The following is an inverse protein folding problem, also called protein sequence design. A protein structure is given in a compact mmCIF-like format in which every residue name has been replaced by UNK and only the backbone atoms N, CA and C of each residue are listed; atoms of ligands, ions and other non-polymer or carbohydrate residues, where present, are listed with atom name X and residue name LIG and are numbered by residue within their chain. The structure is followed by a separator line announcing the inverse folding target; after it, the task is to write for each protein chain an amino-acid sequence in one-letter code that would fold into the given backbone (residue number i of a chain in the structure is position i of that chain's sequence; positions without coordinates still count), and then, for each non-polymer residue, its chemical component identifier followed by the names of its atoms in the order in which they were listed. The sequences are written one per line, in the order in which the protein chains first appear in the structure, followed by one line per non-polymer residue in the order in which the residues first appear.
data_IF_820980805159
#
_entry.id   IF_820980805159
#
_cell.length_a   1.000
_cell.length_b   1.000
_cell.length_c   1.000
_cell.angle_alpha   90.00
_cell.angle_beta   90.00
_cell.angle_gamma   90.00
#
_symmetry.space_group_name_H-M   'P 1'
#
loop_
_entity.id
_entity.type
_entity.pdbx_description
1 polymer ?
#
# COMPACT_ATOMS: atom_id res chain seq x y z
N UNK A 1 10.40 -11.03 -15.27
CA UNK A 1 11.06 -9.64 -15.90
C UNK A 1 11.67 -9.23 -14.07
N UNK A 2 13.06 -8.71 -14.29
CA UNK A 2 13.30 -8.35 -12.74
C UNK A 2 12.37 -6.95 -12.75
N UNK A 3 12.32 -7.81 -11.15
CA UNK A 3 11.52 -5.66 -10.38
C UNK A 3 12.88 -4.77 -10.41
N UNK A 4 12.71 -4.12 -11.70
CA UNK A 4 13.84 -2.98 -11.80
C UNK A 4 13.52 -1.93 -11.22
N UNK A 5 14.93 -0.24 -11.83
CA UNK A 5 13.59 0.81 -11.53
C UNK A 5 12.74 1.34 -12.34
N UNK A 6 12.80 0.80 -13.53
CA UNK A 6 12.34 1.28 -14.74
C UNK A 6 11.19 0.73 -14.77
N UNK A 7 10.82 -0.73 -14.46
CA UNK A 7 9.77 -1.24 -13.89
C UNK A 7 8.85 -0.76 -12.95
N UNK A 8 9.90 -0.42 -11.80
CA UNK A 8 8.96 0.56 -10.55
C UNK A 8 8.37 1.70 -11.01
N UNK A 9 9.22 2.47 -12.07
CA UNK A 9 8.60 3.66 -12.67
C UNK A 9 6.77 3.14 -13.38
N UNK A 10 6.73 2.29 -13.92
CA UNK A 10 5.85 2.16 -14.69
C UNK A 10 4.64 1.83 -13.60
N UNK A 11 5.23 0.99 -12.91
CA UNK A 11 4.44 0.42 -11.57
C UNK A 11 3.56 1.85 -10.92
N UNK A 12 4.43 2.51 -10.21
CA UNK A 12 4.57 3.70 -9.40
C UNK A 12 3.48 4.74 -10.71
N UNK A 13 3.56 4.68 -12.11
CA UNK A 13 2.88 5.65 -12.66
C UNK A 13 1.32 5.05 -12.53
N UNK A 14 1.15 3.63 -13.07
CA UNK A 14 0.00 3.29 -12.94
C UNK A 14 -0.76 3.18 -11.38
N UNK A 15 0.05 2.98 -10.48
CA UNK A 15 -0.60 2.83 -8.93
C UNK A 15 -1.23 4.30 -8.75
N UNK A 16 -0.05 5.40 -8.89
CA UNK A 16 -0.68 6.68 -8.97
C UNK A 16 -1.74 7.43 -10.02
N UNK A 17 -1.86 6.76 -10.63
CA UNK A 17 -3.24 7.15 -11.69
C UNK A 17 -4.59 6.58 -11.15
N UNK A 18 -4.49 4.95 -11.10
CA UNK A 18 -5.72 4.17 -10.41
C UNK A 18 -6.05 4.82 -8.78
N UNK A 19 -5.24 4.75 -7.93
CA UNK A 19 -5.27 4.93 -6.51
C UNK A 19 -5.15 6.62 -5.75
N UNK A 20 -4.55 7.47 -6.10
CA UNK A 20 -4.31 8.72 -5.57
C UNK A 20 -6.09 9.14 -5.58
N UNK A 21 -6.67 10.21 -4.46
CA UNK A 21 -7.67 10.28 -3.72
C UNK A 21 -8.69 8.81 -3.29
N UNK A 22 -8.00 7.86 -3.50
CA UNK A 22 -8.43 6.66 -2.81
C UNK A 22 -8.19 6.61 -1.36
N UNK A 23 -9.07 6.21 -0.68
CA UNK A 23 -9.43 6.26 0.45
C UNK A 23 -9.45 4.16 0.75
N UNK A 24 -8.51 4.29 2.02
CA UNK A 24 -8.17 3.13 2.46
C UNK A 24 -9.46 2.70 3.28
N UNK A 25 -10.18 1.44 2.61
CA UNK A 25 -11.15 0.88 3.61
C UNK A 25 -11.06 -0.46 4.51
N UNK A 26 -9.80 -0.90 4.11
CA UNK A 26 -9.44 -2.16 4.86
C UNK A 26 -7.84 -2.43 5.25
N UNK A 27 -7.28 -2.70 6.30
CA UNK A 27 -5.63 -3.70 5.64
C UNK A 27 -5.79 -4.83 6.30
N UNK A 28 -4.91 -5.71 5.98
CA UNK A 28 -5.19 -7.20 6.36
C UNK A 28 -3.64 -7.14 5.89
N UNK A 29 -3.32 -8.56 6.41
CA UNK A 29 -1.74 -9.17 6.09
C UNK A 29 -2.13 -10.82 6.35
N UNK A 30 -2.25 -11.50 4.80
CA UNK A 30 -2.48 -12.30 4.82
C UNK A 30 -1.37 -13.72 4.44
N UNK A 31 -0.29 -12.89 4.39
CA UNK A 31 1.21 -13.71 4.75
C UNK A 31 2.22 -12.79 5.83
N UNK A 32 3.45 -13.60 6.55
CA UNK A 32 4.00 -12.54 7.18
C UNK A 32 4.75 -11.45 6.50
N UNK A 33 5.13 -11.29 5.56
CA UNK A 33 6.05 -10.43 4.88
C UNK A 33 5.04 -9.80 3.56
N UNK A 34 3.53 -9.58 3.23
CA UNK A 34 2.89 -9.25 2.30
C UNK A 34 1.36 -8.58 2.99
N UNK A 35 1.68 -7.23 2.71
CA UNK A 35 0.45 -6.62 3.05
C UNK A 35 -0.42 -6.26 2.39
N UNK A 36 -1.84 -6.13 2.69
CA UNK A 36 -3.11 -5.89 1.61
C UNK A 36 -3.49 -4.89 1.85
N UNK A 37 -3.80 -3.60 1.10
CA UNK A 37 -4.20 -2.33 1.56
C UNK A 37 -5.64 -2.64 0.62
N UNK A 38 -6.43 -2.51 0.80
CA UNK A 38 -7.87 -2.56 0.14
C UNK A 38 -7.89 -1.11 -0.12
N UNK A 39 -8.39 -0.17 -1.03
CA UNK A 39 -8.25 1.21 -1.39
C UNK A 39 -9.85 1.34 -2.29
N UNK A 40 -10.92 2.07 -2.10
CA UNK A 40 -11.43 2.52 -2.68
C UNK A 40 -11.26 3.92 -3.35
N UNK A 41 -10.89 3.46 -4.97
CA UNK A 41 -11.19 4.56 -5.50
C UNK A 41 -12.31 4.24 -6.86
N UNK A 42 -12.56 5.89 -7.31
CA UNK A 42 -13.64 5.73 -8.54
C UNK A 42 -14.24 4.69 -8.77
N UNK A 43 -15.04 4.25 -7.25
CA UNK A 43 -15.92 3.68 -7.36
C UNK A 43 -15.91 1.75 -7.66
N UNK A 44 -14.66 1.62 -7.67
CA UNK A 44 -14.06 0.57 -7.99
C UNK A 44 -13.21 0.25 -6.22
N UNK A 45 -12.85 -1.11 -5.93
CA UNK A 45 -12.00 -1.60 -4.77
C UNK A 45 -10.86 -2.44 -5.44
N UNK A 46 -9.65 -1.69 -5.21
CA UNK A 46 -8.42 -1.71 -5.65
C UNK A 46 -7.52 -2.36 -4.55
N UNK A 47 -7.56 -3.82 -4.30
CA UNK A 47 -6.48 -4.73 -3.63
C UNK A 47 -4.97 -4.41 -3.72
N UNK A 48 -4.42 -3.63 -2.98
CA UNK A 48 -2.92 -3.28 -3.31
C UNK A 48 -2.00 -4.06 -2.63
N UNK A 49 -1.25 -5.28 -3.29
CA UNK A 49 -0.65 -6.16 -2.32
C UNK A 49 0.62 -5.35 -2.23
N UNK A 50 1.61 -5.14 -0.71
CA UNK A 50 3.16 -5.06 -0.71
C UNK A 50 3.40 -6.11 -0.14
N UNK A 51 4.44 -6.60 -0.81
CA UNK A 51 5.34 -7.58 -0.41
C UNK A 51 6.82 -7.79 -0.21
N UNK A 52 7.37 -7.82 1.22
CA UNK A 52 8.25 -7.48 1.45
C UNK A 52 9.08 -8.99 1.41
N UNK A 53 8.97 -10.25 0.78
CA UNK A 53 9.03 -11.31 0.66
C UNK A 53 10.70 -11.36 0.10
N UNK A 54 12.08 -11.89 0.83
CA UNK A 54 13.14 -12.11 -0.19
C UNK A 54 13.10 -12.70 -1.65
N UNK A 55 12.06 -13.84 -2.03
CA UNK A 55 12.35 -14.34 -3.12
C UNK A 55 11.48 -13.58 -4.04
N UNK A 56 10.57 -12.90 -3.65
CA UNK A 56 9.38 -12.35 -4.35
C UNK A 56 9.44 -10.72 -4.40
N UNK A 57 9.90 -9.86 -4.05
CA UNK A 57 9.65 -8.76 -3.78
C UNK A 57 8.95 -7.44 -4.58
N UNK A 58 7.35 -7.35 -4.12
CA UNK A 58 6.93 -6.35 -5.33
C UNK A 58 5.81 -5.63 -4.54
N UNK A 59 5.43 -4.61 -5.33
CA UNK A 59 3.99 -4.14 -5.45
C UNK A 59 2.88 -4.13 -6.54
N UNK A 60 1.83 -4.53 -6.21
CA UNK A 60 1.04 -4.26 -7.39
C UNK A 60 -0.47 -4.58 -6.78
N UNK A 61 -1.28 -4.06 -7.91
CA UNK A 61 -2.88 -4.62 -7.65
C UNK A 61 -2.93 -5.76 -7.92
N UNK A 62 -4.12 -7.02 -7.02
CA UNK A 62 -3.72 -8.29 -7.36
C UNK A 62 -5.62 -8.41 -7.02
N UNK A 63 -6.22 -9.92 -8.45
CA UNK A 63 -6.98 -10.13 -8.28
C UNK A 63 -6.99 -11.90 -7.61
N UNK A 64 -6.13 -11.96 -7.00
CA UNK A 64 -5.22 -12.95 -6.50
C UNK A 64 -6.20 -13.44 -5.26
N UNK A 65 -7.30 -14.30 -4.87
CA UNK A 65 -7.71 -14.47 -4.39
C UNK A 65 -7.08 -14.55 -2.60
N UNK A 66 -6.94 -13.94 -1.44
CA UNK A 66 -6.23 -14.34 -0.40
C UNK A 66 -6.90 -14.61 1.24
N UNK A 67 -6.40 -15.54 1.83
CA UNK A 67 -7.14 -15.68 3.34
C UNK A 67 -6.50 -14.79 4.10
N UNK A 68 -7.47 -13.78 5.22
CA UNK A 68 -7.09 -13.40 6.16
C UNK A 68 -6.63 -14.50 7.51
N UNK A 69 -5.73 -14.18 7.89
CA UNK A 69 -5.50 -15.20 9.28
C UNK A 69 -6.37 -14.73 10.12
N UNK A 70 -7.25 -15.27 11.29
CA UNK A 70 -8.29 -15.71 12.36
C UNK A 70 -7.92 -14.95 13.36
N UNK A 71 -6.41 -14.15 13.39
CA UNK A 71 -6.02 -13.58 14.94
C UNK A 71 -4.92 -12.43 13.84
N UNK A 72 -5.27 -11.37 14.17
CA UNK A 72 -4.50 -10.52 13.38
C UNK A 72 -3.21 -9.80 13.69
N UNK A 73 -2.26 -9.58 13.18
CA UNK A 73 -0.77 -9.70 13.70
C UNK A 73 -0.78 -8.19 14.17
N UNK A 74 -0.06 -7.78 15.39
CA UNK A 74 0.08 -6.42 15.79
C UNK A 74 0.89 -5.37 14.61
N UNK A 75 1.51 -5.70 13.86
CA UNK A 75 1.73 -5.21 12.66
C UNK A 75 0.44 -4.62 11.59
N UNK A 76 -0.43 -5.45 12.03
CA UNK A 76 -1.41 -5.83 10.95
C UNK A 76 -2.23 -4.22 11.80
N UNK A 77 -2.43 -4.29 13.03
CA UNK A 77 -3.20 -3.68 14.26
C UNK A 77 -2.83 -2.35 13.82
N UNK A 78 -1.10 -2.06 13.91
CA UNK A 78 -0.69 -0.66 13.82
C UNK A 78 -1.05 -0.23 12.29
N UNK A 79 -1.16 -0.99 11.86
CA UNK A 79 -1.38 -0.42 10.10
C UNK A 79 -2.70 0.05 10.03
N UNK A 80 -3.55 -0.76 10.48
CA UNK A 80 -5.04 -0.46 10.85
C UNK A 80 -5.50 1.21 11.24
N UNK A 81 -4.82 1.12 12.61
CA UNK A 81 -4.59 2.04 13.18
C UNK A 81 -4.54 3.83 12.60
N UNK A 82 -3.42 3.64 11.69
CA UNK A 82 -2.92 4.70 10.81
C UNK A 82 -3.44 5.06 9.80
N UNK A 83 -3.84 4.00 8.95
CA UNK A 83 -3.84 4.13 7.60
C UNK A 83 -5.74 3.62 7.12
N UNK A 84 -6.36 2.80 8.35
CA UNK A 84 -7.81 3.06 7.63
C UNK A 84 -8.64 4.14 7.63
N UNK A 85 -9.48 4.31 6.28
CA UNK A 85 -9.74 5.65 6.49
C UNK A 85 -9.33 6.21 5.98
N UNK A 86 -7.75 6.47 5.81
CA UNK A 86 -7.11 7.41 5.53
C UNK A 86 -6.83 7.69 3.69
N UNK A 87 -6.72 9.04 3.22
CA UNK A 87 -7.02 9.01 1.42
C UNK A 87 -5.48 8.70 0.97
N UNK A 88 -5.25 8.18 -0.15
CA UNK A 88 -3.94 8.17 -0.91
C UNK A 88 -3.91 9.95 -1.06
N UNK A 89 -2.69 10.33 -1.03
CA UNK A 89 -2.44 11.89 -1.61
C UNK A 89 -1.49 11.97 -2.72
N UNK A 90 -0.25 10.65 -2.66
CA UNK A 90 0.23 10.76 -3.76
C UNK A 90 1.22 9.07 -3.82
N UNK A 91 1.65 8.97 -4.54
CA UNK A 91 2.64 7.53 -4.90
C UNK A 91 3.82 7.72 -5.78
N UNK A 92 4.75 7.88 -5.35
CA UNK A 92 5.91 8.17 -6.05
C UNK A 92 7.67 7.19 -5.76
N UNK A 93 8.48 6.76 -7.00
CA UNK A 93 8.98 6.59 -6.67
C UNK A 93 10.56 7.27 -6.09
N UNK A 94 11.48 7.04 -5.26
CA UNK A 94 13.06 7.66 -5.30
C UNK A 94 13.76 7.30 -5.72
N UNK A 95 13.46 8.71 -6.90
CA UNK A 95 14.90 8.33 -8.17
C UNK A 95 14.33 7.69 -8.94
N UNK A 96 15.53 6.62 -9.35
CA UNK A 96 15.09 5.73 -10.31
C UNK A 96 15.60 4.54 -9.20
N UNK A 97 15.31 4.39 -8.02
CA UNK A 97 15.97 2.82 -6.86
C UNK A 97 14.22 2.39 -6.98
N UNK A 98 14.47 1.38 -6.46
CA UNK A 98 13.12 0.20 -6.14
C UNK A 98 12.44 0.50 -4.65
N UNK A 99 12.70 1.94 -4.53
CA UNK A 99 11.71 2.16 -3.50
C UNK A 99 10.57 3.07 -3.92
N UNK A 100 9.39 2.88 -3.01
CA UNK A 100 8.20 3.72 -3.45
C UNK A 100 7.36 4.15 -2.42
N UNK A 101 7.29 5.54 -1.90
CA UNK A 101 6.48 6.03 -1.17
C UNK A 101 5.13 6.50 -1.52
N UNK A 102 3.93 5.75 -0.56
CA UNK A 102 3.02 6.55 -0.61
C UNK A 102 2.61 7.09 0.45
N UNK A 103 1.81 8.34 0.12
CA UNK A 103 1.60 9.70 0.94
C UNK A 103 0.15 9.22 0.97
N UNK A 104 -0.28 9.48 2.39
CA UNK A 104 -1.51 9.03 2.72
C UNK A 104 -1.94 10.34 3.87
N UNK A 105 -3.33 11.22 3.45
CA UNK A 105 -3.61 12.10 4.26
C UNK A 105 -4.50 11.54 5.60
N UNK A 106 -4.76 11.52 6.39
CA UNK A 106 -5.70 11.27 7.71
C UNK A 106 -5.59 12.18 8.87
N UNK A 107 -6.75 11.75 9.98
CA UNK A 107 -6.49 12.59 11.05
C UNK A 107 -6.28 11.71 12.24
N UNK A 108 -5.99 12.55 13.00
CA UNK A 108 -5.72 11.68 14.47
C UNK A 108 -7.23 11.53 15.14
N UNK A 109 -6.93 10.97 16.35
CA UNK A 109 -7.88 10.74 17.32
C UNK A 109 -8.64 12.11 18.12
N UNK A 110 -7.95 13.44 17.94
CA UNK A 110 -8.20 14.44 18.20
C UNK A 110 -8.90 15.27 16.64
N UNK A 111 -9.17 14.88 15.74
CA UNK A 111 -9.64 15.35 14.83
C UNK A 111 -8.35 16.28 13.42
N UNK A 112 -7.02 16.27 14.33
CA UNK A 112 -6.58 17.13 13.44
C UNK A 112 -5.53 16.69 12.66
N UNK A 113 -5.64 17.14 11.20
CA UNK A 113 -5.07 16.65 9.97
C UNK A 113 -3.02 16.18 10.26
N UNK A 114 -3.14 14.86 9.81
CA UNK A 114 -1.75 14.76 9.86
C UNK A 114 -1.18 13.77 8.41
N UNK A 115 -0.48 14.06 7.96
CA UNK A 115 0.29 13.11 6.75
C UNK A 115 1.11 11.96 7.16
N UNK A 116 0.81 10.92 6.74
CA UNK A 116 1.50 9.70 6.97
C UNK A 116 2.59 9.00 5.47
N UNK A 117 3.57 8.86 5.75
CA UNK A 117 4.25 8.14 4.26
C UNK A 117 4.81 6.77 4.69
N UNK A 118 3.86 5.75 4.06
CA UNK A 118 3.94 4.46 3.94
C UNK A 118 5.75 3.93 2.99
N UNK A 119 6.68 3.73 3.08
CA UNK A 119 7.53 3.52 2.31
C UNK A 119 7.78 1.72 2.06
N UNK A 120 8.22 1.35 0.77
CA UNK A 120 7.79 0.00 0.68
C UNK A 120 9.33 -0.04 -0.59
N UNK A 121 10.54 -0.65 0.31
CA UNK A 121 11.85 -1.00 -0.40
C UNK A 121 11.89 -2.09 -1.00
N UNK A 122 11.68 -2.61 -2.32
CA UNK A 122 12.01 -3.78 -2.83
C UNK A 122 13.91 -3.99 -3.40
N UNK A 123 14.36 -4.56 -2.57
CA UNK A 123 15.99 -4.90 -2.55
C UNK A 123 15.99 -6.15 -2.59
#
# INVERSE_FOLDING_TARGET
MSFDGLFTHAIVHELDQKLTTGRVAKVSQPYPAELIIMIRAHRHNYPLLISANPTYPRIQITEIPYKNPAVPTNFTMTMRKYLEGAIVNKIEQVDNDRIIKITFDTRDELGDSQQLVLVSEIM
#
